data_IF_474102486432
#
_entry.id   IF_474102486432
#
_cell.length_a   1.000
_cell.length_b   1.000
_cell.length_c   1.000
_cell.angle_alpha   90.00
_cell.angle_beta   90.00
_cell.angle_gamma   90.00
#
_symmetry.space_group_name_H-M   'P 1'
#
loop_
_entity.id
_entity.type
_entity.pdbx_description
1 polymer ?
#
# COMPACT_ATOMS: atom_id res chain seq x y z
N UNK A 1 -26.44 21.78 9.21
CA UNK A 1 -25.26 21.40 10.21
C UNK A 1 -25.14 20.05 10.21
N UNK A 2 -23.54 20.04 9.47
CA UNK A 2 -23.56 18.30 9.07
C UNK A 2 -22.80 17.69 10.54
N UNK A 3 -23.71 16.16 10.67
CA UNK A 3 -23.51 15.27 11.82
C UNK A 3 -23.18 13.91 11.09
N UNK A 4 -22.46 13.33 12.13
CA UNK A 4 -22.05 12.00 11.36
C UNK A 4 -22.95 11.06 12.66
N UNK A 5 -23.40 9.76 12.35
CA UNK A 5 -24.48 9.28 12.84
C UNK A 5 -23.86 7.78 13.23
N UNK A 6 -23.95 7.17 13.95
CA UNK A 6 -22.96 5.51 14.40
C UNK A 6 -24.55 4.94 15.04
N UNK A 7 -25.00 3.84 13.79
CA UNK A 7 -25.75 2.82 14.48
C UNK A 7 -24.89 1.11 14.60
N UNK A 8 -24.42 1.12 16.09
CA UNK A 8 -23.78 -0.18 16.44
C UNK A 8 -24.75 -1.02 16.80
N UNK A 9 -25.98 -1.21 16.83
CA UNK A 9 -27.31 -1.86 17.56
C UNK A 9 -26.75 -3.40 17.24
N UNK A 10 -26.77 -4.07 16.25
CA UNK A 10 -26.16 -5.19 16.07
C UNK A 10 -24.94 -5.27 16.08
N UNK A 11 -24.54 -6.58 16.27
CA UNK A 11 -22.87 -6.97 16.83
C UNK A 11 -22.01 -7.01 15.37
N UNK A 12 -23.28 -7.64 15.05
CA UNK A 12 -22.56 -8.20 13.04
C UNK A 12 -22.60 -6.79 11.92
N UNK A 13 -23.15 -6.21 12.37
CA UNK A 13 -23.28 -4.90 11.74
C UNK A 13 -22.97 -3.13 11.74
N UNK A 14 -22.10 -2.81 11.40
CA UNK A 14 -22.13 -1.21 11.96
C UNK A 14 -22.36 -0.37 10.95
N UNK A 15 -23.30 0.63 10.84
CA UNK A 15 -23.46 1.81 9.80
C UNK A 15 -23.00 3.35 10.35
N UNK A 16 -22.64 3.92 9.44
CA UNK A 16 -21.92 5.23 9.81
C UNK A 16 -23.14 5.91 8.53
N UNK A 17 -23.78 7.20 8.97
CA UNK A 17 -24.54 7.90 7.92
C UNK A 17 -23.79 9.17 7.97
N UNK A 18 -23.61 10.09 7.10
CA UNK A 18 -23.02 11.70 7.43
C UNK A 18 -24.37 12.15 7.17
N UNK A 19 -24.94 12.74 7.83
CA UNK A 19 -25.99 14.05 7.56
C UNK A 19 -26.11 15.30 7.17
N UNK A 20 -26.63 16.00 6.40
CA UNK A 20 -27.12 17.14 7.03
C UNK A 20 -28.50 17.35 6.79
N UNK A 21 -28.80 18.10 8.11
CA UNK A 21 -30.11 18.22 8.39
C UNK A 21 -30.58 17.04 8.49
N UNK A 22 -31.11 16.62 7.67
CA UNK A 22 -32.65 15.31 7.37
C UNK A 22 -31.97 14.92 5.85
N UNK A 23 -31.41 15.36 5.20
CA UNK A 23 -30.29 14.64 3.83
C UNK A 23 -29.10 14.17 4.34
N UNK A 24 -29.50 12.42 3.91
CA UNK A 24 -28.19 11.50 4.25
C UNK A 24 -27.44 12.06 3.24
N UNK A 25 -25.78 11.82 3.23
CA UNK A 25 -25.08 12.90 2.33
C UNK A 25 -23.79 11.37 1.74
N UNK A 26 -23.73 10.73 2.67
CA UNK A 26 -22.71 9.53 2.70
C UNK A 26 -23.10 8.20 3.60
N UNK A 27 -23.21 7.05 3.58
CA UNK A 27 -23.34 5.97 4.53
C UNK A 27 -22.38 5.17 3.94
N UNK A 28 -21.58 4.76 5.62
CA UNK A 28 -20.64 3.68 5.12
C UNK A 28 -21.55 1.86 6.09
N UNK A 29 -21.53 1.47 5.93
CA UNK A 29 -21.71 -0.44 6.22
C UNK A 29 -20.78 -1.34 6.44
N UNK A 30 -20.19 -1.45 7.81
CA UNK A 30 -19.18 -2.32 7.92
C UNK A 30 -20.16 -3.80 8.73
N UNK A 31 -19.77 -4.77 8.26
CA UNK A 31 -20.30 -6.23 8.81
C UNK A 31 -19.38 -6.82 9.16
N UNK A 32 -19.61 -7.52 10.36
CA UNK A 32 -18.55 -8.36 10.89
C UNK A 32 -18.17 -9.51 10.22
N UNK A 33 -17.01 -9.70 10.32
CA UNK A 33 -16.33 -10.98 9.54
C UNK A 33 -16.01 -10.43 7.92
N UNK A 34 -16.69 -9.32 6.90
CA UNK A 34 -16.63 -8.93 6.15
C UNK A 34 -15.61 -7.81 6.08
N UNK A 35 -14.03 -7.77 6.54
CA UNK A 35 -13.48 -6.75 6.65
C UNK A 35 -13.14 -6.29 5.19
N UNK A 36 -13.07 -4.75 5.11
CA UNK A 36 -12.64 -3.91 3.35
C UNK A 36 -11.53 -4.60 3.78
N UNK A 37 -10.71 -5.34 2.53
CA UNK A 37 -9.29 -5.09 2.07
C UNK A 37 -8.86 -4.61 1.31
N UNK A 38 -9.56 -3.65 0.80
CA UNK A 38 -9.68 -2.30 -0.49
C UNK A 38 -8.16 -1.83 0.26
N UNK A 39 -7.08 -1.38 -0.36
CA UNK A 39 -5.94 -0.79 0.22
C UNK A 39 -4.76 -1.46 1.09
N UNK A 40 -5.26 -2.58 1.63
CA UNK A 40 -4.50 -3.43 2.25
C UNK A 40 -2.82 -3.81 1.78
N UNK A 41 -2.01 -3.91 2.77
CA UNK A 41 -0.77 -4.19 2.41
C UNK A 41 -0.27 -5.10 2.54
N UNK A 42 0.35 -6.21 2.11
CA UNK A 42 0.59 -7.44 2.19
C UNK A 42 2.55 -7.98 1.50
N UNK A 43 2.93 -8.74 2.16
CA UNK A 43 3.99 -9.48 1.52
C UNK A 43 3.36 -10.39 0.37
N UNK A 44 3.53 -11.10 -0.10
CA UNK A 44 2.96 -11.32 -1.09
C UNK A 44 4.42 -12.63 -2.03
N UNK A 45 3.96 -13.63 -2.66
CA UNK A 45 5.15 -14.34 -3.07
C UNK A 45 4.67 -14.70 -4.18
N UNK A 46 4.98 -14.59 -5.13
CA UNK A 46 4.71 -15.32 -7.07
C UNK A 46 4.65 -16.55 -7.02
N UNK A 47 3.19 -17.00 -7.24
CA UNK A 47 3.02 -18.45 -7.40
C UNK A 47 3.01 -19.26 -8.93
N UNK A 48 2.55 -17.95 -9.78
CA UNK A 48 2.78 -18.73 -11.24
C UNK A 48 2.85 -17.20 -11.81
N UNK A 49 4.07 -17.38 -13.17
CA UNK A 49 3.86 -16.21 -14.00
C UNK A 49 3.13 -16.54 -15.34
N UNK A 50 2.05 -16.17 -16.26
CA UNK A 50 1.06 -16.60 -17.14
C UNK A 50 1.65 -15.21 -18.49
N UNK A 51 2.49 -15.45 -18.93
CA UNK A 51 2.89 -14.70 -19.88
C UNK A 51 1.95 -14.17 -21.19
N UNK A 52 0.85 -15.02 -21.17
CA UNK A 52 -0.51 -15.00 -21.93
C UNK A 52 -1.54 -14.39 -21.90
N UNK A 53 -1.04 -14.06 -20.56
CA UNK A 53 -1.89 -12.48 -19.84
C UNK A 53 -1.17 -11.27 -19.26
N UNK A 54 0.39 -11.48 -19.45
CA UNK A 54 0.95 -10.13 -19.08
C UNK A 54 0.64 -9.77 -17.43
N UNK A 55 0.81 -10.90 -16.84
CA UNK A 55 0.21 -11.31 -15.37
C UNK A 55 1.16 -12.41 -14.50
N UNK A 56 1.33 -12.63 -13.49
CA UNK A 56 1.09 -13.49 -12.57
C UNK A 56 0.23 -13.32 -11.45
N UNK A 57 0.32 -14.31 -10.47
CA UNK A 57 -0.41 -14.87 -9.30
C UNK A 57 0.31 -14.76 -8.57
N UNK A 58 -0.31 -14.09 -6.93
CA UNK A 58 0.48 -13.67 -5.88
C UNK A 58 -0.36 -14.82 -4.87
N UNK A 59 0.18 -15.41 -4.12
CA UNK A 59 -0.25 -15.69 -2.64
C UNK A 59 0.10 -14.58 -1.87
N UNK A 60 -1.00 -13.84 -1.11
CA UNK A 60 -0.76 -13.12 -0.30
C UNK A 60 -1.05 -13.55 0.92
N UNK A 61 -1.45 -14.68 1.18
CA UNK A 61 -2.42 -15.20 2.02
C UNK A 61 -3.94 -15.26 2.47
N UNK A 62 -4.49 -15.03 1.40
CA UNK A 62 -5.92 -15.29 1.66
C UNK A 62 -6.06 -16.48 0.82
N UNK A 63 -7.60 -17.27 0.48
CA UNK A 63 -8.11 -18.17 0.34
C UNK A 63 -7.78 -18.50 -1.50
N UNK A 64 -8.02 -17.47 -2.06
CA UNK A 64 -7.79 -16.81 -3.06
C UNK A 64 -6.16 -16.33 -3.87
N UNK A 65 -5.49 -16.42 -4.54
CA UNK A 65 -4.45 -15.85 -5.00
C UNK A 65 -4.70 -14.61 -6.03
N UNK A 66 -4.01 -13.46 -5.42
CA UNK A 66 -4.30 -12.08 -6.33
C UNK A 66 -3.88 -11.93 -7.71
N UNK A 67 -4.16 -11.35 -8.50
CA UNK A 67 -4.24 -11.13 -9.83
C UNK A 67 -3.18 -10.04 -10.21
N UNK A 68 -1.76 -10.22 -10.37
CA UNK A 68 -0.68 -9.22 -9.97
C UNK A 68 -0.54 -8.84 -11.59
N UNK A 69 -0.99 -7.25 -12.40
CA UNK A 69 -0.64 -7.13 -13.95
C UNK A 69 1.01 -7.22 -14.08
N UNK A 70 1.59 -7.16 -15.23
CA UNK A 70 2.59 -6.39 -15.48
C UNK A 70 3.25 -5.16 -15.15
N UNK A 71 1.97 -4.32 -15.96
CA UNK A 71 2.17 -2.73 -15.58
C UNK A 71 1.96 -1.86 -14.08
N UNK A 72 1.67 -3.04 -13.78
CA UNK A 72 1.42 -2.77 -11.76
C UNK A 72 2.57 -3.59 -10.91
N UNK A 73 3.39 -3.81 -11.60
CA UNK A 73 4.95 -4.44 -11.05
C UNK A 73 5.93 -2.80 -11.41
N UNK A 74 6.23 -2.09 -9.79
CA UNK A 74 7.41 -1.54 -9.83
C UNK A 74 8.59 -2.12 -10.19
N UNK A 75 9.65 -1.02 -11.13
CA UNK A 75 10.98 -1.54 -12.21
C UNK A 75 11.99 -2.14 -10.67
N UNK A 76 11.77 -1.65 -9.47
CA UNK A 76 12.21 -1.95 -8.23
C UNK A 76 12.83 -3.43 -7.94
N UNK A 77 11.41 -4.21 -8.61
CA UNK A 77 11.18 -5.85 -8.49
C UNK A 77 11.84 -6.64 -9.73
N UNK A 78 12.51 -5.69 -10.34
CA UNK A 78 12.81 -6.38 -11.94
C UNK A 78 14.73 -7.22 -11.54
N UNK A 79 14.97 -8.15 -12.84
CA UNK A 79 15.70 -9.10 -12.53
C UNK A 79 16.90 -7.85 -13.02
N UNK A 80 17.86 -7.91 -12.13
CA UNK A 80 19.33 -7.10 -12.71
C UNK A 80 19.55 -7.13 -13.97
N UNK A 81 19.99 -5.98 -14.84
CA UNK A 81 20.39 -6.36 -16.53
C UNK A 81 19.15 -6.39 -17.21
N UNK A 82 17.53 -6.43 -16.47
CA UNK A 82 16.37 -6.50 -17.70
C UNK A 82 16.53 -5.09 -18.76
N UNK A 83 15.96 -4.79 -19.76
CA UNK A 83 15.44 -3.35 -19.85
C UNK A 83 14.59 -3.31 -20.25
N UNK A 84 14.38 -2.90 -18.81
CA UNK A 84 12.81 -2.32 -18.85
C UNK A 84 11.64 -1.88 -20.05
N UNK A 85 12.25 -1.22 -21.04
CA UNK A 85 11.72 -1.16 -21.63
C UNK A 85 11.25 -2.33 -23.16
N UNK A 86 11.90 -3.20 -23.23
CA UNK A 86 11.71 -4.58 -23.57
C UNK A 86 10.91 -5.97 -23.47
N UNK A 87 11.34 -5.78 -21.97
CA UNK A 87 11.00 -6.55 -20.80
C UNK A 87 9.96 -7.61 -21.22
N UNK A 88 9.59 -8.78 -21.14
CA UNK A 88 8.86 -9.78 -20.77
C UNK A 88 8.38 -9.64 -19.59
N UNK A 89 7.49 -10.24 -18.80
CA UNK A 89 7.31 -10.78 -17.44
C UNK A 89 8.28 -11.70 -17.03
N UNK A 90 8.23 -12.81 -17.64
CA UNK A 90 9.43 -13.86 -17.54
C UNK A 90 10.56 -13.65 -17.24
N UNK A 91 10.59 -12.58 -17.68
CA UNK A 91 12.76 -11.75 -17.90
C UNK A 91 12.85 -10.97 -16.88
N UNK A 92 11.39 -9.96 -16.31
CA UNK A 92 11.51 -8.93 -15.02
C UNK A 92 11.56 -9.88 -13.67
N UNK A 93 10.38 -11.00 -13.84
CA UNK A 93 10.07 -11.76 -12.46
C UNK A 93 10.56 -12.69 -12.20
N UNK A 94 10.40 -13.61 -11.35
CA UNK A 94 10.61 -15.53 -11.04
C UNK A 94 9.41 -15.74 -9.86
N UNK A 95 9.09 -17.13 -10.01
CA UNK A 95 8.60 -17.67 -9.33
C UNK A 95 9.31 -18.13 -8.14
N UNK A 96 8.33 -17.78 -7.04
CA UNK A 96 9.08 -17.69 -5.28
C UNK A 96 9.91 -16.40 -5.07
N UNK A 97 9.64 -15.50 -5.68
CA UNK A 97 9.46 -13.81 -5.27
C UNK A 97 8.93 -13.16 -4.74
N UNK A 98 9.62 -12.65 -3.91
CA UNK A 98 8.53 -11.95 -2.44
C UNK A 98 8.37 -10.57 -3.02
N UNK A 99 7.18 -10.17 -2.88
CA UNK A 99 6.81 -8.23 -3.45
C UNK A 99 6.02 -8.14 -2.29
N UNK A 100 6.33 -6.73 -1.73
CA UNK A 100 5.38 -5.81 -1.37
C UNK A 100 4.20 -5.56 -2.63
N UNK A 101 2.66 -6.05 -2.16
CA UNK A 101 1.39 -5.61 -2.79
C UNK A 101 0.66 -4.95 -1.90
N UNK A 102 -0.21 -4.34 -2.65
CA UNK A 102 -1.14 -3.72 -2.25
C UNK A 102 -2.70 -4.18 -3.28
N UNK A 103 -3.64 -4.23 -2.72
CA UNK A 103 -5.40 -4.70 -2.84
C UNK A 103 -5.96 -3.21 -3.64
N UNK A 104 -5.84 -3.50 -4.70
CA UNK A 104 -6.43 -2.02 -5.37
C UNK A 104 -7.79 -2.62 -5.43
N UNK A 105 -8.42 -3.77 -6.01
CA UNK A 105 -9.42 -4.17 -6.31
C UNK A 105 -9.89 -5.53 -4.79
N UNK A 106 -11.12 -5.35 -4.30
CA UNK A 106 -11.30 -7.07 -3.47
C UNK A 106 -11.85 -7.54 -4.65
N UNK A 107 -11.94 -9.33 -4.15
CA UNK A 107 -12.50 -10.06 -5.02
C UNK A 107 -13.52 -10.16 -4.97
N UNK A 108 -13.99 -10.69 -6.27
CA UNK A 108 -15.37 -10.00 -7.05
C UNK A 108 -15.55 -11.60 -7.89
N UNK A 109 -16.78 -12.20 -7.50
CA UNK A 109 -16.91 -13.42 -7.73
C UNK A 109 -15.89 -14.73 -8.02
N UNK A 110 -15.83 -15.13 -9.17
CA UNK A 110 -14.33 -16.09 -9.22
C UNK A 110 -13.20 -15.72 -9.95
N UNK A 111 -13.10 -14.06 -9.22
CA UNK A 111 -11.80 -13.45 -9.86
C UNK A 111 -11.12 -13.15 -8.62
N UNK A 112 -9.57 -13.55 -8.02
CA UNK A 112 -8.81 -13.19 -7.01
C UNK A 112 -8.81 -11.46 -7.12
N UNK A 113 -8.13 -11.35 -5.96
CA UNK A 113 -8.07 -9.51 -5.93
C UNK A 113 -7.22 -9.48 -6.92
N UNK A 114 -7.21 -8.05 -7.18
CA UNK A 114 -6.39 -7.18 -8.05
C UNK A 114 -5.52 -6.12 -7.64
N UNK A 115 -3.89 -6.73 -7.33
CA UNK A 115 -2.59 -6.71 -6.87
C UNK A 115 -1.90 -5.54 -7.84
N UNK A 116 -1.17 -4.45 -7.11
CA UNK A 116 -0.49 -3.61 -7.24
C UNK A 116 0.60 -3.30 -6.57
N UNK A 117 1.85 -3.51 -7.21
CA UNK A 117 3.38 -3.16 -5.99
C UNK A 117 3.47 -1.70 -6.33
N UNK A 118 2.85 -0.59 -7.02
CA UNK A 118 2.76 0.67 -6.73
C UNK A 118 1.69 0.82 -5.57
N UNK A 119 2.36 0.87 -4.25
CA UNK A 119 1.91 1.25 -3.23
C UNK A 119 1.86 3.10 -3.21
N UNK A 120 0.42 2.91 -2.44
CA UNK A 120 -0.26 4.20 -2.70
C UNK A 120 -1.03 4.55 -0.63
N UNK A 121 -0.15 5.90 -0.63
CA UNK A 121 -0.35 5.52 1.36
C UNK A 121 -1.48 6.92 1.22
N UNK A 122 -2.05 6.82 1.92
CA UNK A 122 -3.52 8.18 2.21
C UNK A 122 -3.37 8.90 3.47
N UNK A 123 -2.88 10.11 3.29
CA UNK A 123 -2.52 11.09 4.57
C UNK A 123 -3.75 11.73 4.15
N UNK A 124 -4.07 12.85 5.47
CA UNK A 124 -5.31 13.34 5.10
C UNK A 124 -5.29 14.77 4.09
N UNK A 125 -4.20 15.16 3.55
CA UNK A 125 -3.93 16.04 2.73
C UNK A 125 -3.24 15.46 1.20
N UNK A 126 -2.69 14.61 1.57
CA UNK A 126 -1.63 13.92 0.55
C UNK A 126 -2.06 12.56 0.11
N UNK A 127 -1.85 12.20 -0.96
CA UNK A 127 -1.06 10.58 -1.14
C UNK A 127 -0.09 10.71 -1.47
N UNK A 128 0.99 9.57 -0.81
CA UNK A 128 2.53 9.57 -0.81
C UNK A 128 2.39 7.82 -1.64
N UNK A 129 3.48 8.27 -2.81
CA UNK A 129 3.54 6.81 -3.46
C UNK A 129 4.99 6.55 -3.51
N UNK A 130 5.55 5.79 -2.58
CA UNK A 130 6.99 5.87 -2.69
C UNK A 130 7.48 4.91 -3.38
N UNK A 131 7.17 4.40 -4.20
CA UNK A 131 8.01 3.63 -5.49
C UNK A 131 7.27 4.07 -6.76
N UNK A 132 6.93 5.19 -7.05
CA UNK A 132 6.13 5.77 -8.23
C UNK A 132 6.52 7.19 -8.43
N UNK A 133 7.63 7.32 -8.98
CA UNK A 133 8.23 8.72 -9.01
C UNK A 133 7.59 9.58 -10.17
N UNK A 134 6.60 9.14 -11.15
CA UNK A 134 5.93 9.68 -12.24
C UNK A 134 4.42 10.03 -11.77
N UNK A 135 4.13 9.53 -10.85
CA UNK A 135 2.55 9.90 -10.69
C UNK A 135 2.31 10.78 -9.45
N UNK A 136 2.92 12.04 -9.30
CA UNK A 136 2.92 13.37 -8.87
C UNK A 136 2.20 14.42 -9.16
N UNK A 137 1.16 14.93 -8.35
CA UNK A 137 0.75 16.27 -8.73
C UNK A 137 -0.46 16.52 -7.74
N UNK A 138 -1.26 17.13 -8.55
CA UNK A 138 -2.14 17.67 -7.85
C UNK A 138 -3.76 17.04 -8.29
N UNK A 139 -4.72 16.84 -7.25
CA UNK A 139 -5.90 16.09 -7.43
C UNK A 139 -6.84 16.93 -8.76
N UNK A 140 -6.75 16.02 -10.05
CA UNK A 140 -7.76 16.18 -11.12
C UNK A 140 -9.47 17.13 -10.61
N UNK A 141 -10.07 17.39 -9.16
CA UNK A 141 -10.72 17.86 -8.96
C UNK A 141 -10.93 19.39 -8.40
N UNK A 142 -9.38 19.70 -8.50
CA UNK A 142 -8.90 20.91 -7.98
C UNK A 142 -8.55 21.85 -9.63
N UNK A 143 -9.15 23.21 -9.33
CA UNK A 143 -8.91 23.60 -10.82
C UNK A 143 -8.65 25.56 -10.10
N UNK A 144 -7.98 26.48 -11.16
CA UNK A 144 -7.77 27.40 -11.07
C UNK A 144 -6.75 27.79 -10.35
N UNK A 145 -6.68 29.39 -9.60
CA UNK A 145 -6.04 29.55 -8.35
C UNK A 145 -5.44 28.70 -7.59
N UNK A 146 -6.61 28.17 -7.14
CA UNK A 146 -6.41 27.19 -5.65
C UNK A 146 -5.71 25.80 -6.45
N UNK A 147 -5.53 25.46 -7.51
CA UNK A 147 -4.57 24.39 -7.99
C UNK A 147 -2.93 25.07 -7.87
N UNK A 148 -2.92 26.40 -8.42
CA UNK A 148 -1.69 26.30 -8.88
C UNK A 148 -0.93 26.85 -7.30
N UNK A 149 -1.68 27.31 -6.56
CA UNK A 149 -1.11 27.94 -5.06
C UNK A 149 -0.63 26.48 -4.19
N UNK A 150 -1.67 25.61 -4.55
CA UNK A 150 -1.32 23.78 -4.08
C UNK A 150 -0.20 23.26 -4.68
N UNK A 151 -0.45 23.88 -6.01
CA UNK A 151 1.40 23.46 -6.87
C UNK A 151 2.62 23.52 -5.91
N UNK A 152 3.02 24.88 -5.90
CA UNK A 152 3.36 26.13 -5.41
C UNK A 152 3.94 25.59 -4.15
N UNK A 153 2.91 25.08 -3.46
CA UNK A 153 3.41 24.53 -2.20
C UNK A 153 3.83 23.11 -1.79
N UNK A 154 3.45 22.37 -2.75
CA UNK A 154 3.81 21.50 -3.15
C UNK A 154 5.01 20.73 -3.44
N UNK A 155 5.65 21.50 -3.97
CA UNK A 155 7.08 22.22 -4.66
C UNK A 155 8.17 21.95 -4.20
N UNK A 156 7.59 22.93 -2.80
CA UNK A 156 8.75 23.18 -1.60
C UNK A 156 8.62 22.01 -0.71
N UNK A 157 7.79 21.02 -0.62
CA UNK A 157 8.07 20.18 -0.06
C UNK A 157 9.43 19.27 0.41
N UNK A 158 10.07 18.84 1.44
CA UNK A 158 11.05 17.91 1.19
C UNK A 158 10.48 16.75 0.79
N UNK A 159 10.51 15.91 -0.04
CA UNK A 159 10.23 14.77 -0.72
C UNK A 159 11.50 14.12 -1.14
N UNK A 160 11.55 12.54 -0.57
CA UNK A 160 12.77 11.68 -1.34
C UNK A 160 12.66 11.86 -2.35
N UNK A 161 14.08 10.87 -3.00
CA UNK A 161 13.97 10.92 -4.58
C UNK A 161 13.31 9.62 -4.60
N UNK A 162 12.84 9.34 -5.84
CA UNK A 162 12.06 8.31 -6.20
C UNK A 162 10.38 8.02 -5.62
N UNK A 163 10.32 9.14 -5.07
CA UNK A 163 8.72 8.96 -4.43
C UNK A 163 8.03 10.27 -5.36
N UNK A 164 6.54 10.18 -4.48
CA UNK A 164 5.89 11.28 -5.49
C UNK A 164 4.61 11.63 -4.58
N UNK A 165 4.21 12.52 -4.76
CA UNK A 165 2.70 13.14 -3.95
C UNK A 165 1.58 13.89 -4.51
N UNK A 166 0.50 13.15 -4.48
CA UNK A 166 -0.77 14.20 -4.97
C UNK A 166 -1.57 14.44 -3.67
N UNK A 167 -1.54 15.76 -4.03
CA UNK A 167 -2.56 16.38 -3.33
C UNK A 167 -3.92 16.54 -3.14
N UNK A 168 -4.37 16.46 -2.66
CA UNK A 168 -5.78 15.86 -2.09
C UNK A 168 -6.71 17.43 -2.11
N UNK A 169 -8.14 17.50 -2.66
CA UNK A 169 -8.91 18.69 -2.34
C UNK A 169 -9.21 18.95 -1.22
N UNK A 170 -8.89 18.24 0.07
CA UNK A 170 -8.57 18.73 1.32
C UNK A 170 -7.12 19.34 1.59
N UNK A 171 -6.39 19.45 1.06
CA UNK A 171 -5.17 20.38 1.13
C UNK A 171 -5.17 21.86 0.36
N UNK A 172 -6.66 21.92 -0.10
CA UNK A 172 -6.34 23.48 -0.60
C UNK A 172 -6.13 24.09 0.50
N UNK A 173 -5.69 25.29 0.40
CA UNK A 173 -5.59 26.57 1.91
C UNK A 173 -4.73 25.93 2.90
N UNK A 174 -3.91 24.91 2.54
CA UNK A 174 -3.62 24.78 3.56
C UNK A 174 -1.95 25.16 3.19
N UNK A 175 -1.27 25.16 4.81
CA UNK A 175 0.23 25.93 4.36
C UNK A 175 1.49 24.79 4.23
N UNK A 176 2.66 25.02 3.47
CA UNK A 176 3.17 24.12 3.43
C UNK A 176 3.82 23.28 4.44
N UNK A 177 4.08 24.19 6.03
CA UNK A 177 4.14 23.18 7.19
C UNK A 177 3.19 22.26 7.33
N UNK A 178 1.73 22.50 6.89
CA UNK A 178 0.97 21.42 7.25
C UNK A 178 0.70 20.31 6.33
N UNK A 179 0.82 20.38 4.86
CA UNK A 179 1.79 19.57 4.13
C UNK A 179 2.80 18.64 4.57
N UNK A 180 3.73 19.40 4.75
CA UNK A 180 4.83 18.88 5.39
C UNK A 180 4.82 18.06 6.82
N UNK A 181 3.56 18.32 7.48
CA UNK A 181 3.74 17.32 8.57
C UNK A 181 2.82 15.91 8.38
N UNK A 182 1.67 15.99 7.12
CA UNK A 182 1.25 14.68 6.12
C UNK A 182 2.44 14.10 5.82
N UNK A 183 2.83 14.53 5.15
CA UNK A 183 3.85 14.48 4.44
C UNK A 183 4.80 13.15 5.11
N UNK A 184 5.45 13.95 5.96
CA UNK A 184 6.17 13.25 7.14
C UNK A 184 5.56 11.97 8.46
N UNK A 185 4.16 12.47 8.26
CA UNK A 185 3.64 10.72 8.88
C UNK A 185 3.45 9.70 7.50
N UNK A 186 3.22 10.26 6.38
CA UNK A 186 3.27 9.28 5.60
C UNK A 186 4.44 8.41 5.29
N UNK A 187 5.75 9.06 5.17
CA UNK A 187 7.07 8.32 5.18
C UNK A 187 7.48 7.32 6.28
N UNK A 188 6.58 8.39 7.16
CA UNK A 188 7.10 7.18 8.98
C UNK A 188 6.48 5.49 8.70
N UNK A 189 5.28 5.34 8.12
CA UNK A 189 4.26 4.63 7.45
C UNK A 189 5.11 3.83 7.03
N UNK A 190 5.61 4.63 5.65
CA UNK A 190 6.11 4.01 4.55
C UNK A 190 7.24 2.91 5.13
N UNK A 191 8.52 3.84 6.10
CA UNK A 191 9.50 3.20 6.64
C UNK A 191 8.85 1.89 7.54
N UNK A 192 7.97 1.82 8.74
CA UNK A 192 7.27 0.71 9.21
C UNK A 192 6.66 -0.25 8.58
N UNK A 193 6.59 0.10 7.10
CA UNK A 193 6.28 -0.97 6.27
C UNK A 193 7.19 -1.38 5.89
N UNK A 194 7.93 -1.15 5.06
CA UNK A 194 9.12 -1.33 4.64
C UNK A 194 10.42 -2.16 5.68
N UNK A 195 10.08 -1.65 7.07
CA UNK A 195 10.79 -2.84 8.34
C UNK A 195 9.88 -3.77 8.54
N UNK A 196 9.05 -3.91 8.30
CA UNK A 196 7.86 -5.09 8.75
C UNK A 196 8.32 -5.70 7.68
N UNK A 197 8.10 -5.54 6.46
CA UNK A 197 8.29 -6.09 5.07
C UNK A 197 9.73 -6.96 5.11
N UNK A 198 10.73 -7.19 6.23
CA UNK A 198 12.29 -7.11 6.11
C UNK A 198 12.68 -8.76 6.58
N UNK A 199 13.19 -9.68 6.13
CA UNK A 199 13.23 -10.90 6.80
C UNK A 199 13.80 -10.99 8.26
N UNK A 200 13.21 -11.35 8.72
CA UNK A 200 13.30 -11.25 10.66
C UNK A 200 13.88 -12.65 10.33
N UNK A 201 15.22 -13.61 10.99
CA UNK A 201 15.32 -14.59 11.79
C UNK A 201 15.79 -14.80 13.26
N UNK A 202 14.93 -16.47 13.31
CA UNK A 202 15.25 -16.59 14.56
C UNK A 202 16.93 -17.50 15.05
N UNK A 203 17.20 -17.15 16.18
CA UNK A 203 18.71 -17.70 16.69
C UNK A 203 18.50 -17.73 18.11
N UNK A 204 18.81 -19.13 18.06
CA UNK A 204 19.14 -19.50 19.75
C UNK A 204 20.20 -18.65 20.06
N UNK A 205 20.07 -18.35 21.62
CA UNK A 205 21.28 -17.46 22.18
C UNK A 205 21.76 -18.76 23.30
N UNK A 206 22.97 -18.31 23.81
CA UNK A 206 23.38 -18.85 24.31
C UNK A 206 23.33 -19.33 25.94
N UNK A 207 21.73 -18.53 26.19
CA UNK A 207 21.11 -19.16 27.12
C UNK A 207 19.70 -19.64 27.65
N UNK A 208 19.28 -19.99 26.07
CA UNK A 208 18.19 -21.05 25.68
C UNK A 208 17.26 -20.05 25.26
N UNK A 209 16.91 -18.78 25.17
CA UNK A 209 15.88 -18.42 24.61
C UNK A 209 16.49 -17.75 22.83
N UNK A 210 15.30 -17.65 22.16
CA UNK A 210 15.39 -17.22 20.73
C UNK A 210 15.45 -15.39 20.88
N UNK A 211 16.76 -14.98 19.73
CA UNK A 211 16.39 -13.86 19.31
C UNK A 211 16.39 -13.16 18.00
N UNK A 212 15.31 -12.78 17.86
CA UNK A 212 14.76 -12.25 16.47
C UNK A 212 16.28 -11.27 15.96
N UNK A 213 16.70 -11.32 14.93
CA UNK A 213 17.61 -10.52 14.32
C UNK A 213 17.32 -10.10 12.96
N UNK A 214 17.16 -9.33 12.01
CA UNK A 214 17.50 -8.98 10.89
C UNK A 214 18.12 -9.31 9.79
N UNK A 215 18.02 -9.47 8.67
CA UNK A 215 19.65 -10.36 8.09
C UNK A 215 19.98 -10.17 7.92
N UNK A 216 20.63 -8.28 7.88
CA UNK A 216 21.77 -7.63 7.97
C UNK A 216 22.87 -7.93 9.29
N UNK A 217 22.01 -8.77 10.14
CA UNK A 217 22.37 -8.95 11.65
C UNK A 217 23.23 -10.44 11.63
N UNK A 218 22.84 -11.23 10.32
CA UNK A 218 22.96 -12.36 10.78
C UNK A 218 24.46 -13.01 10.48
N UNK A 219 25.38 -11.80 10.18
CA UNK A 219 26.79 -12.53 9.96
C UNK A 219 27.30 -13.91 9.48
N UNK A 220 26.34 -14.66 8.02
CA UNK A 220 26.41 -15.91 8.01
C UNK A 220 26.02 -17.06 8.64
N UNK A 221 25.07 -16.67 10.23
CA UNK A 221 24.88 -17.55 10.57
C UNK A 221 23.41 -18.20 10.03
N UNK A 222 23.40 -19.28 10.29
CA UNK A 222 21.87 -19.84 9.62
C UNK A 222 20.69 -19.92 10.76
N UNK A 223 19.93 -19.11 10.55
CA UNK A 223 18.79 -19.09 11.25
C UNK A 223 17.38 -19.47 10.50
N UNK A 224 16.12 -20.08 11.35
CA UNK A 224 15.05 -20.09 10.97
C UNK A 224 13.91 -18.56 10.58
N UNK A 225 13.60 -18.41 9.26
CA UNK A 225 13.18 -17.21 9.46
C UNK A 225 11.95 -17.13 9.90
N UNK A 226 11.40 -15.89 10.80
CA UNK A 226 10.28 -16.10 11.63
C UNK A 226 9.32 -15.40 10.59
N UNK A 227 9.32 -14.27 9.62
CA UNK A 227 8.29 -14.07 8.68
C UNK A 227 8.21 -14.69 7.75
N UNK A 228 7.96 -15.86 7.21
CA UNK A 228 8.09 -16.07 6.12
C UNK A 228 6.67 -15.85 5.32
N UNK A 229 7.07 -14.97 3.93
CA UNK A 229 5.49 -15.24 3.20
C UNK A 229 4.51 -15.96 3.05
N UNK A 230 3.65 -15.84 2.75
CA UNK A 230 2.97 -14.81 2.80
C UNK A 230 2.48 -13.96 3.84
N UNK A 231 2.05 -12.64 4.19
CA UNK A 231 1.75 -12.63 5.80
C UNK A 231 1.43 -10.70 5.35
N UNK A 232 0.16 -10.50 6.30
CA UNK A 232 -0.24 -9.09 6.45
C UNK A 232 0.42 -7.99 6.84
N UNK A 233 1.06 -7.00 6.37
CA UNK A 233 2.13 -5.92 7.03
C UNK A 233 1.35 -4.81 7.30
N UNK A 234 0.00 -4.51 6.43
CA UNK A 234 -0.33 -2.94 6.89
C UNK A 234 -2.30 -3.23 6.67
N UNK A 235 -2.94 -2.78 7.72
CA UNK A 235 -4.62 -2.36 7.52
C UNK A 235 -4.44 -1.85 7.14
N UNK A 236 -4.79 -0.94 6.36
CA UNK A 236 -5.29 0.62 5.52
C UNK A 236 -7.02 0.95 5.46
N UNK A 237 -7.31 1.71 6.82
CA UNK A 237 -8.13 2.18 6.34
C UNK A 237 -8.45 3.35 5.78
N UNK A 238 -9.22 3.28 4.48
CA UNK A 238 -9.31 4.42 3.23
C UNK A 238 -10.79 5.03 4.12
#
# INVERSE_FOLDING_TARGET
MKRMLFNATHPEETRVGIVDGQKLIDIDIETAGREARKSNIYMGVVTRIEPSLEACFIDYGEERHGFLPFKEISRSYFAEGVDVRLATIKEAIHEGQELIVQVEKEERGNKGAALTTFISLAGRYLVLMPNNPRAGGVSRRIEGEERQELREAMDRLKLPNGMSTIARTAGIGRTTEELQWDLNYLLKLWEAITDAARPVYEYPTENGHTKLLPEAQINGKKGKRANPAPFLICLLYT
#
